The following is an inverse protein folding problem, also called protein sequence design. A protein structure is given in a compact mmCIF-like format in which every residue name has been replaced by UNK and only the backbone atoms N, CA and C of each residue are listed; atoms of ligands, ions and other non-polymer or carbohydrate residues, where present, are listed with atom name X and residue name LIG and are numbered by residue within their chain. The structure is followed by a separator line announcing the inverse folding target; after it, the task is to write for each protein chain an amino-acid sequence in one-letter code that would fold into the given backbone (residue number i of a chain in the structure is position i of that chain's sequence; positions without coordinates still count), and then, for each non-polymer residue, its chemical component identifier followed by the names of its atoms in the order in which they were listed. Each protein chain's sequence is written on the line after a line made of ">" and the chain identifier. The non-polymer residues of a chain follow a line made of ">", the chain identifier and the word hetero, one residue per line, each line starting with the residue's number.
data_IF_461264518006
#
_entry.id   IF_461264518006
#
_cell.length_a   1.000
_cell.length_b   1.000
_cell.length_c   1.000
_cell.angle_alpha   90.00
_cell.angle_beta   90.00
_cell.angle_gamma   90.00
#
_symmetry.space_group_name_H-M   'P 1'
#
loop_
_entity.id
_entity.type
_entity.pdbx_description
1 polymer ?
#
# COMPACT_ATOMS: atom_id res chain seq x y z
N UNK A 1 12.56 -5.77 -7.84
CA UNK A 1 14.13 -6.71 -6.67
C UNK A 1 13.22 -7.05 -5.27
N UNK A 2 13.21 -8.45 -5.03
CA UNK A 2 13.10 -9.04 -4.46
C UNK A 2 12.86 -8.76 -2.84
N UNK A 3 13.87 -8.19 -2.19
CA UNK A 3 14.10 -7.51 -1.28
C UNK A 3 13.00 -6.32 -0.71
N UNK A 4 12.32 -5.53 -2.04
CA UNK A 4 11.52 -4.77 -2.09
C UNK A 4 10.42 -5.43 -1.12
N UNK A 5 9.82 -6.09 -1.72
CA UNK A 5 8.84 -6.67 -1.18
C UNK A 5 8.51 -7.56 -0.01
N UNK A 6 9.89 -8.15 0.29
CA UNK A 6 9.99 -8.85 1.87
C UNK A 6 10.40 -7.31 2.72
N UNK A 7 10.66 -6.44 2.36
CA UNK A 7 10.45 -5.19 3.30
C UNK A 7 9.27 -4.69 3.58
N UNK A 8 8.35 -4.42 2.45
CA UNK A 8 6.86 -3.84 2.28
C UNK A 8 6.11 -4.71 2.73
N UNK A 9 5.86 -6.13 3.49
CA UNK A 9 5.24 -6.82 3.86
C UNK A 9 5.60 -7.06 5.43
N UNK A 10 6.72 -6.79 5.94
CA UNK A 10 7.54 -6.54 6.82
C UNK A 10 7.01 -4.94 7.67
N UNK A 11 7.42 -4.34 7.15
CA UNK A 11 5.94 -3.02 6.94
C UNK A 11 4.69 -2.71 7.63
N UNK A 12 4.29 -3.26 6.25
CA UNK A 12 2.88 -3.42 6.75
C UNK A 12 2.36 -4.08 8.05
N UNK A 13 3.05 -5.05 8.25
CA UNK A 13 2.95 -5.83 9.21
C UNK A 13 3.21 -5.17 10.47
N UNK A 14 4.15 -4.40 11.21
CA UNK A 14 4.78 -3.59 11.82
C UNK A 14 3.93 -2.19 11.76
N UNK A 15 3.06 -1.72 11.05
CA UNK A 15 2.72 -0.13 11.22
C UNK A 15 1.12 -0.76 10.72
N UNK A 16 0.68 -1.39 10.33
CA UNK A 16 -0.68 -2.00 9.95
C UNK A 16 -1.57 -2.78 10.70
N UNK A 17 -0.80 -4.06 11.29
CA UNK A 17 -1.48 -5.01 12.09
C UNK A 17 -0.70 -4.94 13.66
N UNK A 18 -0.05 -3.81 14.14
CA UNK A 18 0.46 -3.91 15.24
C UNK A 18 -0.14 -2.14 16.08
N UNK A 19 -0.76 -2.65 17.16
CA UNK A 19 -1.14 -3.75 18.12
C UNK A 19 -2.12 -4.23 17.40
N UNK A 20 -2.34 -5.81 17.80
CA UNK A 20 -3.37 -6.09 16.68
C UNK A 20 -5.18 -5.82 16.94
N UNK A 21 -5.26 -5.31 15.56
CA UNK A 21 -6.35 -4.43 15.40
C UNK A 21 -7.59 -5.60 16.14
N UNK A 22 -8.54 -5.04 16.77
CA UNK A 22 -9.84 -5.42 17.35
C UNK A 22 -10.49 -5.61 16.88
N UNK A 23 -11.00 -6.39 16.18
CA UNK A 23 -12.02 -6.04 15.15
C UNK A 23 -12.99 -7.41 15.26
N UNK A 24 -14.81 -6.94 14.88
CA UNK A 24 -15.63 -7.89 14.99
C UNK A 24 -15.71 -9.12 13.56
N UNK A 25 -15.56 -8.22 12.48
CA UNK A 25 -15.53 -8.93 11.00
C UNK A 25 -14.39 -8.77 10.33
N UNK A 26 -14.28 -9.68 8.98
CA UNK A 26 -13.14 -9.49 8.14
C UNK A 26 -13.76 -7.71 7.23
N UNK A 27 -14.62 -7.60 7.25
CA UNK A 27 -15.21 -5.89 6.73
C UNK A 27 -15.05 -4.99 7.25
N UNK A 28 -15.15 -4.96 8.68
CA UNK A 28 -13.94 -4.10 9.66
C UNK A 28 -12.61 -3.71 9.52
N UNK A 29 -12.21 -5.27 9.36
CA UNK A 29 -10.66 -5.43 9.15
C UNK A 29 -10.56 -4.58 7.94
N UNK A 30 -10.87 -4.93 6.40
CA UNK A 30 -10.90 -4.67 5.80
C UNK A 30 -11.08 -3.23 5.50
N UNK A 31 -12.04 -1.90 6.30
CA UNK A 31 -11.86 -0.82 6.01
C UNK A 31 -10.87 0.06 6.81
N UNK A 32 -10.48 -0.79 7.54
CA UNK A 32 -9.35 -0.24 8.90
C UNK A 32 -7.86 -0.56 7.99
N UNK A 33 -8.03 -1.44 7.28
CA UNK A 33 -6.75 -1.13 6.48
C UNK A 33 -6.71 -0.49 5.34
N UNK A 34 -8.27 -0.17 4.65
CA UNK A 34 -8.33 0.72 3.47
C UNK A 34 -7.69 2.35 3.99
N UNK A 35 -8.60 2.62 5.08
CA UNK A 35 -7.79 3.85 5.69
C UNK A 35 -6.46 4.17 5.81
N UNK A 36 -6.21 2.91 6.51
CA UNK A 36 -4.50 2.93 6.14
C UNK A 36 -3.70 3.07 5.17
N UNK A 37 -4.04 2.06 4.19
CA UNK A 37 -3.10 2.41 2.62
C UNK A 37 -3.55 3.72 2.44
N UNK A 38 -4.46 4.32 2.24
CA UNK A 38 -5.42 5.87 1.74
C UNK A 38 -4.47 6.99 2.61
N UNK A 39 -4.07 6.68 3.46
CA UNK A 39 -3.21 7.40 4.74
C UNK A 39 -1.73 7.50 3.92
N UNK A 40 -1.34 6.26 3.77
CA UNK A 40 0.16 5.84 3.43
C UNK A 40 0.67 6.08 1.90
N UNK A 41 -0.46 6.18 1.05
CA UNK A 41 -0.85 7.20 -0.11
C UNK A 41 -0.67 8.60 -0.50
N UNK A 42 -0.58 9.05 1.13
CA UNK A 42 -0.20 10.57 0.80
C UNK A 42 1.07 10.56 1.63
N UNK A 43 1.77 9.67 2.02
CA UNK A 43 3.26 9.85 2.55
C UNK A 43 4.43 10.38 1.64
N UNK A 44 4.98 11.26 1.92
CA UNK A 44 6.07 11.63 1.11
C UNK A 44 7.62 10.92 1.60
N UNK A 45 8.40 9.86 1.19
CA UNK A 45 9.16 8.93 1.06
C UNK A 45 10.33 10.53 1.24
N UNK A 46 10.93 9.84 2.31
CA UNK A 46 12.47 10.62 2.25
C UNK A 46 13.67 10.53 1.28
N UNK A 47 14.09 12.06 0.81
CA UNK A 47 14.80 11.94 -0.26
C UNK A 47 13.75 11.65 -1.88
N UNK A 48 12.26 11.69 -1.52
CA UNK A 48 11.17 12.19 -3.02
C UNK A 48 10.78 13.54 -2.48
N UNK A 49 10.36 13.77 -3.55
CA UNK A 49 10.07 15.10 -3.77
C UNK A 49 7.76 15.31 -3.69
N UNK A 50 7.60 13.87 -4.27
CA UNK A 50 6.18 13.64 -4.41
C UNK A 50 5.84 12.67 -3.19
N UNK A 51 4.55 12.27 -3.12
CA UNK A 51 4.11 11.57 -2.45
C UNK A 51 3.84 10.05 -3.35
N UNK A 52 3.23 9.27 -2.38
CA UNK A 52 3.68 7.50 -2.85
C UNK A 52 2.46 7.44 -4.36
N UNK A 53 1.30 8.14 -3.52
CA UNK A 53 0.39 8.35 -4.86
C UNK A 53 0.54 9.12 -5.83
N UNK A 54 1.64 10.32 -5.71
CA UNK A 54 1.82 10.75 -7.00
C UNK A 54 2.33 9.81 -7.68
N UNK A 55 3.23 9.60 -7.00
CA UNK A 55 4.53 8.69 -7.93
C UNK A 55 4.03 7.49 -8.40
N UNK A 56 2.75 6.94 -8.06
CA UNK A 56 1.90 6.03 -8.49
C UNK A 56 1.24 6.11 -9.41
N UNK A 57 0.70 7.50 -9.82
CA UNK A 57 -0.08 7.55 -10.46
C UNK A 57 0.61 8.13 -12.42
N UNK A 58 1.85 8.89 -11.77
CA UNK A 58 3.20 9.00 -12.96
C UNK A 58 3.44 7.20 -13.23
N UNK A 59 3.77 6.36 -12.73
CA UNK A 59 4.19 4.77 -12.85
C UNK A 59 2.77 4.31 -13.85
N UNK A 60 1.22 4.47 -13.02
CA UNK A 60 0.41 4.41 -13.69
C UNK A 60 -0.20 4.17 -15.36
N UNK A 61 0.59 5.46 -15.88
CA UNK A 61 0.54 5.30 -17.37
C UNK A 61 1.09 4.92 -18.33
N UNK A 62 2.40 4.44 -17.71
CA UNK A 62 3.17 3.61 -18.21
C UNK A 62 3.30 1.80 -17.96
N UNK A 63 2.02 1.45 -17.66
CA UNK A 63 1.43 -0.26 -17.35
C UNK A 63 1.28 -0.33 -18.75
N UNK A 64 1.39 -1.47 -18.77
CA UNK A 64 1.08 -2.38 -20.30
C UNK A 64 -0.78 -2.82 -20.38
N UNK A 65 -1.49 -2.55 -20.92
CA UNK A 65 -2.86 -2.98 -21.19
C UNK A 65 -2.82 -4.49 -20.23
N UNK A 66 -4.04 -4.55 -20.05
CA UNK A 66 -4.51 -6.07 -19.16
C UNK A 66 -4.15 -7.09 -20.48
N UNK A 67 -3.57 -8.25 -20.10
CA UNK A 67 -3.98 -9.62 -21.40
C UNK A 67 -5.11 -9.71 -21.89
N UNK A 68 -5.77 -9.89 -23.17
CA UNK A 68 -7.09 -10.04 -23.76
C UNK A 68 -7.67 -11.52 -23.02
N UNK A 69 -6.50 -12.60 -22.57
CA UNK A 69 -7.02 -13.21 -21.44
C UNK A 69 -6.68 -13.64 -20.44
N UNK A 70 -6.96 -14.76 -19.56
CA UNK A 70 -6.54 -14.61 -18.45
C UNK A 70 -6.64 -16.76 -18.35
#
# INVERSE_FOLDING_TARGET
>A
EKGLVENLVGYARRNFLVPVPRVSSFQELNELLLKRCLREDRRRLRGKAKAIGELWLEEKTKLLHLPEHA
#
